data_IF_161849283666
#
_entry.id   IF_161849283666
#
_cell.length_a   1.000
_cell.length_b   1.000
_cell.length_c   1.000
_cell.angle_alpha   90.00
_cell.angle_beta   90.00
_cell.angle_gamma   90.00
#
_symmetry.space_group_name_H-M   'P 1'
#
loop_
_entity.id
_entity.type
_entity.pdbx_description
1 polymer ?
#
# COMPACT_ATOMS: atom_id res chain seq x y z
N UNK A 1 -8.08 -0.26 -22.08
CA UNK A 1 -6.95 -0.09 -22.33
C UNK A 1 -5.71 -0.05 -21.11
N UNK A 2 -4.66 -0.94 -22.07
CA UNK A 2 -3.73 -1.11 -21.41
C UNK A 2 -3.02 -0.08 -20.59
N UNK A 3 -2.82 -0.33 -19.40
CA UNK A 3 -1.88 0.72 -18.66
C UNK A 3 -0.47 0.94 -19.43
N UNK A 4 0.18 2.12 -19.18
CA UNK A 4 1.73 2.29 -19.95
C UNK A 4 2.87 1.86 -18.92
N UNK A 5 2.47 2.03 -17.58
CA UNK A 5 3.10 1.68 -16.15
C UNK A 5 2.40 1.34 -15.51
N UNK A 6 3.46 0.61 -13.78
CA UNK A 6 2.17 0.53 -12.99
C UNK A 6 1.88 1.86 -12.04
N UNK A 7 2.51 2.94 -12.54
CA UNK A 7 1.99 4.07 -12.12
C UNK A 7 1.38 5.14 -12.25
N UNK A 8 0.81 4.89 -13.72
CA UNK A 8 -0.51 4.89 -14.31
C UNK A 8 -1.66 4.37 -14.36
N UNK A 9 -1.04 3.18 -13.73
CA UNK A 9 -2.16 2.22 -12.90
C UNK A 9 -2.51 3.20 -11.31
N UNK A 10 -1.85 2.88 -10.80
CA UNK A 10 -1.86 3.37 -9.38
C UNK A 10 -2.60 4.89 -9.56
N UNK A 11 -2.44 5.93 -10.22
CA UNK A 11 -3.16 7.14 -10.52
C UNK A 11 -3.95 6.97 -10.99
N UNK A 12 -4.94 5.65 -11.62
CA UNK A 12 -6.11 5.27 -12.08
C UNK A 12 -6.84 5.06 -10.77
N UNK A 13 -6.66 3.87 -9.93
CA UNK A 13 -7.23 3.69 -8.58
C UNK A 13 -7.43 4.89 -7.59
N UNK A 14 -6.19 5.79 -7.59
CA UNK A 14 -6.35 7.13 -6.98
C UNK A 14 -7.72 8.18 -7.27
N UNK A 15 -7.73 8.13 -8.69
CA UNK A 15 -8.78 9.06 -8.88
C UNK A 15 -10.17 8.21 -9.31
N UNK A 16 -10.58 7.16 -8.84
CA UNK A 16 -11.24 6.21 -8.84
C UNK A 16 -11.49 6.06 -7.20
N UNK A 17 -11.27 6.81 -6.34
CA UNK A 17 -11.10 6.41 -5.26
C UNK A 17 -11.21 4.81 -4.38
N UNK A 18 -10.70 4.46 -5.26
CA UNK A 18 -10.23 2.78 -5.41
C UNK A 18 -8.66 2.36 -4.41
N UNK A 19 -8.16 3.76 -4.51
CA UNK A 19 -6.86 3.63 -3.57
C UNK A 19 -6.50 4.79 -1.61
N UNK A 20 -6.22 3.69 -1.29
CA UNK A 20 -5.41 4.56 0.12
C UNK A 20 -4.13 4.62 0.45
N UNK A 21 -3.98 5.84 0.45
CA UNK A 21 -2.56 6.02 0.93
C UNK A 21 -2.19 5.72 2.52
N UNK A 22 -1.84 5.35 3.21
CA UNK A 22 -0.74 4.93 4.23
C UNK A 22 0.77 5.66 4.82
N UNK A 23 0.65 6.69 5.34
CA UNK A 23 1.91 7.74 5.73
C UNK A 23 1.99 7.79 7.13
N UNK A 24 1.58 7.05 7.72
CA UNK A 24 2.41 6.28 9.33
C UNK A 24 3.12 5.36 8.60
N UNK A 25 4.32 5.13 9.77
CA UNK A 25 5.27 4.06 9.77
C UNK A 25 4.56 2.68 9.57
N UNK A 26 4.56 1.82 8.98
CA UNK A 26 4.24 0.19 9.03
C UNK A 26 5.36 -0.67 9.14
N UNK A 27 5.30 -1.48 9.64
CA UNK A 27 6.17 -2.40 10.18
C UNK A 27 6.20 -3.73 8.92
N UNK A 28 7.55 -4.27 8.43
CA UNK A 28 7.16 -5.05 7.34
C UNK A 28 7.44 -6.55 8.28
N UNK A 29 7.81 -6.30 9.23
CA UNK A 29 7.42 -7.70 10.35
C UNK A 29 5.62 -7.88 10.55
N UNK A 30 5.61 -8.77 9.41
CA UNK A 30 3.72 -9.29 10.01
C UNK A 30 3.14 -7.93 10.33
N UNK A 31 2.81 -6.83 10.63
CA UNK A 31 1.67 -6.05 10.64
C UNK A 31 1.14 -5.11 8.86
N UNK A 32 2.31 -5.42 7.93
CA UNK A 32 1.64 -4.71 6.36
C UNK A 32 1.04 -6.06 6.13
N UNK A 33 2.00 -7.30 6.54
CA UNK A 33 0.60 -8.60 6.19
C UNK A 33 -0.48 -8.57 6.89
N UNK A 34 -1.06 -8.18 7.59
CA UNK A 34 -2.09 -8.04 8.66
C UNK A 34 -2.87 -7.12 8.17
N UNK A 35 -2.61 -5.77 7.40
CA UNK A 35 -3.41 -5.02 6.92
C UNK A 35 -3.79 -5.23 5.71
N UNK A 36 -3.01 -6.16 5.14
CA UNK A 36 -3.13 -6.88 3.86
C UNK A 36 -4.42 -7.94 3.60
N UNK A 37 -4.03 -8.93 5.13
CA UNK A 37 -5.31 -9.77 5.01
C UNK A 37 -6.82 -8.95 5.64
N UNK A 38 -6.92 -8.32 6.48
CA UNK A 38 -8.33 -7.47 6.45
C UNK A 38 -8.55 -7.23 5.34
N UNK A 39 -7.76 -6.17 4.30
CA UNK A 39 -8.06 -5.65 2.99
C UNK A 39 -8.80 -6.44 2.13
N UNK A 40 -7.98 -7.55 1.83
CA UNK A 40 -8.00 -8.71 0.51
C UNK A 40 -9.65 -8.82 -0.05
N UNK A 41 -10.29 -9.23 1.47
CA UNK A 41 -11.70 -9.37 1.45
C UNK A 41 -13.09 -8.68 0.90
N UNK A 42 -12.31 -7.41 1.39
CA UNK A 42 -13.35 -6.37 0.55
C UNK A 42 -13.41 -4.93 0.87
N UNK A 43 -11.64 -4.62 0.87
CA UNK A 43 -10.99 -2.95 1.22
C UNK A 43 -10.64 -2.32 0.10
N UNK A 44 -10.19 -1.44 -0.32
CA UNK A 44 -9.39 -0.68 -1.04
C UNK A 44 -7.72 -1.42 -1.65
N UNK A 45 -7.09 -0.91 -2.67
CA UNK A 45 -6.20 -1.05 -2.59
C UNK A 45 -5.29 -0.11 -1.60
N UNK A 46 -3.86 -0.89 -1.13
CA UNK A 46 -3.27 0.28 -0.25
C UNK A 46 -1.72 0.49 -0.63
N UNK A 47 -1.34 1.94 -0.20
CA UNK A 47 -0.31 2.08 -0.47
C UNK A 47 0.35 2.47 0.13
N UNK A 48 1.51 1.73 1.34
CA UNK A 48 2.28 2.13 2.30
C UNK A 48 3.22 2.95 1.79
N UNK A 49 3.13 4.51 2.09
CA UNK A 49 4.42 5.21 1.88
C UNK A 49 6.12 5.81 2.69
N UNK A 50 5.32 4.98 4.42
CA UNK A 50 6.17 4.80 5.02
C UNK A 50 6.70 3.74 5.76
N UNK A 51 7.68 2.70 4.88
CA UNK A 51 7.66 1.09 5.47
C UNK A 51 8.55 1.70 6.49
N UNK A 52 8.66 0.57 7.28
CA UNK A 52 10.17 0.22 8.37
C UNK A 52 9.89 -1.04 8.50
N UNK A 53 11.28 -1.28 8.79
CA UNK A 53 11.68 -2.42 9.32
C UNK A 53 11.43 -2.89 11.08
N UNK A 54 11.40 -4.10 11.45
CA UNK A 54 11.42 -4.52 12.80
C UNK A 54 12.09 -3.62 13.72
N UNK A 55 13.38 -3.23 13.43
CA UNK A 55 13.77 -2.54 14.41
C UNK A 55 13.94 -0.59 14.08
N UNK A 56 12.73 -0.52 13.52
CA UNK A 56 12.00 0.76 13.08
C UNK A 56 13.01 1.59 12.43
N UNK A 57 14.02 1.08 11.63
CA UNK A 57 14.63 1.68 10.67
C UNK A 57 14.17 1.72 8.98
N UNK A 58 14.57 2.83 7.96
CA UNK A 58 13.71 2.63 6.80
C UNK A 58 13.86 1.53 6.59
N UNK A 59 12.84 0.80 5.49
CA UNK A 59 12.80 -0.07 4.65
C UNK A 59 13.64 0.67 3.07
N UNK A 60 14.86 0.09 2.60
CA UNK A 60 15.31 0.95 1.36
C UNK A 60 14.54 -0.51 0.35
#
# INVERSE_FOLDING_TARGET
>A
MSYTSLRDFIAKLETDGELVRVTEPVSTHLEMTEIGRRLVETGPAVLFENVIREDGSPSD
#
